data_IF_252033648573
#
_entry.id   IF_252033648573
#
_cell.length_a   1.000
_cell.length_b   1.000
_cell.length_c   1.000
_cell.angle_alpha   90.00
_cell.angle_beta   90.00
_cell.angle_gamma   90.00
#
_symmetry.space_group_name_H-M   'P 1'
#
loop_
_entity.id
_entity.type
_entity.pdbx_description
1 polymer ?
#
# COMPACT_ATOMS: atom_id res chain seq x y z
N UNK A 1 -9.13 27.25 0.32
CA UNK A 1 -9.03 25.70 0.35
C UNK A 1 -10.08 25.10 1.67
N UNK A 2 -10.90 24.25 1.36
CA UNK A 2 -11.86 24.05 3.18
C UNK A 2 -10.76 23.10 3.94
N UNK A 3 -10.83 23.08 4.83
CA UNK A 3 -10.59 22.01 6.17
C UNK A 3 -10.84 20.26 5.53
N UNK A 4 -10.02 19.48 5.98
CA UNK A 4 -10.42 17.95 5.77
C UNK A 4 -10.24 17.48 7.08
N UNK A 5 -11.06 16.45 7.17
CA UNK A 5 -10.89 15.42 8.13
C UNK A 5 -10.49 13.90 7.82
N UNK A 6 -9.23 13.57 7.59
CA UNK A 6 -8.81 12.13 7.63
C UNK A 6 -9.60 10.92 8.24
N UNK A 7 -10.32 9.83 7.75
CA UNK A 7 -11.19 9.16 8.27
C UNK A 7 -9.62 7.74 7.77
N UNK A 8 -9.31 7.43 9.10
CA UNK A 8 -8.45 5.84 8.41
C UNK A 8 -9.43 4.71 8.52
N UNK A 9 -9.35 3.84 7.93
CA UNK A 9 -9.90 2.66 7.50
C UNK A 9 -9.16 1.46 7.57
N UNK A 10 -9.41 0.23 8.64
CA UNK A 10 -8.08 -0.34 8.87
C UNK A 10 -9.19 -1.82 8.71
N UNK A 11 -10.84 -1.46 8.20
CA UNK A 11 -11.31 -2.85 8.03
C UNK A 11 -12.34 -2.88 8.98
N UNK A 12 -12.04 -2.53 10.21
CA UNK A 12 -12.61 -2.77 12.04
C UNK A 12 -13.95 -1.90 11.81
N UNK A 13 -14.83 -3.17 12.05
CA UNK A 13 -15.96 -2.31 12.81
C UNK A 13 -15.72 -1.08 13.05
N UNK A 14 -15.07 -0.60 13.89
CA UNK A 14 -14.89 0.46 14.59
C UNK A 14 -14.76 1.84 13.43
N UNK A 15 -13.65 1.35 12.92
CA UNK A 15 -13.09 2.46 12.06
C UNK A 15 -14.23 2.67 10.95
N UNK A 16 -15.20 1.89 10.19
CA UNK A 16 -16.41 1.56 10.13
C UNK A 16 -17.38 2.85 10.63
N UNK A 17 -17.46 2.66 12.07
CA UNK A 17 -18.31 3.63 12.90
C UNK A 17 -17.60 5.49 12.65
N UNK A 18 -16.63 5.54 12.34
CA UNK A 18 -15.87 7.18 11.95
C UNK A 18 -16.46 7.20 11.20
N UNK A 19 -17.05 6.89 9.94
CA UNK A 19 -17.01 7.53 8.92
C UNK A 19 -18.57 8.28 9.24
N UNK A 20 -19.00 8.16 9.71
CA UNK A 20 -21.16 8.53 10.26
C UNK A 20 -20.27 10.00 11.26
N UNK A 21 -19.40 10.06 11.97
CA UNK A 21 -19.14 10.79 12.49
C UNK A 21 -17.91 11.66 11.93
N UNK A 22 -17.17 11.67 11.46
CA UNK A 22 -16.30 12.60 10.51
C UNK A 22 -17.76 13.18 9.74
N UNK A 23 -18.67 12.46 8.78
CA UNK A 23 -19.70 12.87 7.59
C UNK A 23 -20.24 14.64 9.04
N UNK A 24 -21.01 13.88 10.16
CA UNK A 24 -21.59 14.69 11.28
C UNK A 24 -20.77 15.97 11.69
N UNK A 25 -19.97 16.04 11.36
CA UNK A 25 -18.71 17.32 11.92
C UNK A 25 -18.62 18.00 10.38
N UNK A 26 -18.48 17.49 9.33
CA UNK A 26 -18.11 18.09 7.76
C UNK A 26 -18.97 18.90 7.38
N UNK A 27 -20.25 18.42 7.70
CA UNK A 27 -21.86 18.49 7.23
C UNK A 27 -21.73 20.38 8.32
N UNK A 28 -21.77 20.03 9.77
CA UNK A 28 -22.11 21.07 10.41
C UNK A 28 -20.79 22.12 10.06
N UNK A 29 -19.61 21.99 9.92
CA UNK A 29 -18.01 22.85 9.29
C UNK A 29 -18.26 23.08 7.73
N UNK A 30 -18.64 22.31 7.00
CA UNK A 30 -18.50 22.62 5.50
C UNK A 30 -17.05 22.23 5.51
N UNK A 31 -16.87 20.75 6.09
CA UNK A 31 -15.32 20.62 5.66
C UNK A 31 -15.53 19.19 4.51
N UNK A 32 -14.34 19.02 4.36
CA UNK A 32 -14.32 17.77 3.44
C UNK A 32 -13.95 16.69 3.93
N UNK A 33 -14.21 15.25 3.78
CA UNK A 33 -14.24 13.89 4.05
C UNK A 33 -13.12 13.07 3.13
N UNK A 34 -11.82 12.81 3.81
CA UNK A 34 -10.78 11.83 3.24
C UNK A 34 -11.02 10.49 3.96
N UNK A 35 -11.24 9.51 3.31
CA UNK A 35 -11.23 8.38 3.49
C UNK A 35 -10.19 7.52 3.19
N UNK A 36 -8.97 6.99 3.99
CA UNK A 36 -8.12 6.58 3.85
C UNK A 36 -7.57 5.16 3.85
N UNK A 37 -6.80 4.45 3.67
CA UNK A 37 -6.66 3.19 3.90
C UNK A 37 -5.18 2.41 3.17
N UNK A 38 -4.80 1.78 4.20
CA UNK A 38 -3.36 1.21 4.20
C UNK A 38 -3.42 -0.31 3.70
N UNK A 39 -2.76 -0.49 2.80
CA UNK A 39 -2.73 -1.43 1.43
C UNK A 39 -1.75 -2.18 2.02
N UNK A 40 -1.14 -3.41 2.37
CA UNK A 40 0.18 -4.08 1.61
C UNK A 40 0.40 -3.79 0.03
N UNK A 41 1.63 -3.65 0.23
CA UNK A 41 2.42 -3.57 -1.25
C UNK A 41 2.60 -5.22 -1.89
N UNK A 42 1.64 -5.97 -2.57
CA UNK A 42 1.91 -7.55 -2.85
C UNK A 42 3.32 -7.45 -3.42
N UNK A 43 3.88 -6.98 -3.65
CA UNK A 43 5.28 -6.74 -4.68
C UNK A 43 6.18 -6.50 -3.50
N UNK A 44 6.11 -6.32 -2.38
CA UNK A 44 7.26 -5.74 -1.26
C UNK A 44 8.12 -7.30 -0.71
N UNK A 45 7.58 -8.22 -0.81
CA UNK A 45 8.10 -9.35 -0.64
C UNK A 45 8.46 -10.47 -1.97
N UNK A 46 8.48 -9.22 -3.00
CA UNK A 46 9.32 -9.99 -4.08
C UNK A 46 10.75 -9.97 -3.60
N UNK A 47 11.57 -11.54 -3.32
CA UNK A 47 12.78 -11.09 -3.12
C UNK A 47 13.63 -10.15 -4.68
N UNK A 48 14.62 -9.66 -3.87
CA UNK A 48 15.60 -8.90 -4.66
C UNK A 48 15.97 -9.32 -5.46
N UNK A 49 15.84 -9.32 -6.81
CA UNK A 49 16.74 -10.35 -7.88
C UNK A 49 17.78 -9.97 -7.54
N UNK A 50 18.56 -10.85 -6.95
CA UNK A 50 19.70 -11.02 -6.36
C UNK A 50 20.96 -11.06 -7.63
N UNK A 51 22.05 -10.28 -7.82
CA UNK A 51 22.97 -10.06 -8.75
C UNK A 51 22.93 -11.20 -9.86
N UNK A 52 23.06 -11.41 -10.68
CA UNK A 52 22.45 -12.47 -11.93
C UNK A 52 23.88 -13.20 -12.32
N UNK A 53 24.11 -13.81 -11.27
CA UNK A 53 25.45 -14.71 -11.42
C UNK A 53 25.05 -15.63 -12.52
N UNK A 54 26.39 -14.85 -13.13
CA UNK A 54 26.58 -14.72 -14.65
C UNK A 54 28.02 -16.19 -14.41
N UNK A 55 26.66 -17.90 -14.43
CA UNK A 55 27.20 -18.93 -14.73
C UNK A 55 27.83 -19.16 -15.73
N UNK A 56 29.00 -18.89 -16.26
CA UNK A 56 30.20 -19.39 -16.96
C UNK A 56 30.22 -20.83 -17.14
N UNK A 57 29.50 -21.01 -18.66
CA UNK A 57 29.81 -21.97 -18.76
C UNK A 57 31.13 -22.38 -19.74
N UNK A 58 32.47 -23.08 -18.98
CA UNK A 58 33.45 -23.43 -19.45
C UNK A 58 33.26 -24.70 -20.63
N UNK A 59 32.99 -24.07 -21.37
CA UNK A 59 32.93 -25.54 -22.50
C UNK A 59 34.34 -25.95 -22.30
N UNK A 60 34.46 -26.84 -21.57
CA UNK A 60 35.40 -28.36 -21.42
C UNK A 60 35.68 -28.69 -22.76
N UNK A 61 37.29 -28.97 -23.50
CA UNK A 61 37.38 -29.40 -24.69
C UNK A 61 36.40 -30.60 -24.98
N UNK A 62 35.99 -30.54 -26.26
CA UNK A 62 35.61 -31.57 -26.72
C UNK A 62 36.81 -32.37 -27.11
N UNK A 63 37.47 -33.54 -26.58
CA UNK A 63 38.64 -34.52 -26.96
C UNK A 63 37.63 -35.55 -27.95
N UNK A 64 38.67 -35.40 -29.45
CA UNK A 64 38.68 -35.97 -30.53
C UNK A 64 39.15 -37.30 -30.60
#
# INVERSE_FOLDING_TARGET
MKPKILVPLDGSALAERAVEQAEKIAKALGYEVILFQVIQNPLASAPEAGPATEERVTLDTIDI
#
